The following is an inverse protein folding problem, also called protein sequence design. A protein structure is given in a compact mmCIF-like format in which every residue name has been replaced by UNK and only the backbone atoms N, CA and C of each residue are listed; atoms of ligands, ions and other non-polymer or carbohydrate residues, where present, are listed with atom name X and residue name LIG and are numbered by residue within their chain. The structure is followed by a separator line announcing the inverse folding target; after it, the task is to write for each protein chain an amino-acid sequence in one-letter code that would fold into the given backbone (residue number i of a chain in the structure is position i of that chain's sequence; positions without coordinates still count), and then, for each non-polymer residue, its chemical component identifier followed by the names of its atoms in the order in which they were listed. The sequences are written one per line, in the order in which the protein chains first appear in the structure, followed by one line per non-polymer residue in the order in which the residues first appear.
data_IF_024853363725
#
_entry.id   IF_024853363725
#
_cell.length_a   1.000
_cell.length_b   1.000
_cell.length_c   1.000
_cell.angle_alpha   90.00
_cell.angle_beta   90.00
_cell.angle_gamma   90.00
#
_symmetry.space_group_name_H-M   'P 1'
#
loop_
_entity.id
_entity.type
_entity.pdbx_description
1 polymer ?
#
# COMPACT_ATOMS: atom_id res chain seq x y z
N UNK A 1 -5.97 -14.99 -9.91
CA UNK A 1 -5.10 -15.40 -10.28
C UNK A 1 -4.52 -13.75 -10.58
N UNK A 2 -3.41 -13.64 -10.61
CA UNK A 2 -2.57 -12.29 -10.33
C UNK A 2 -1.93 -11.77 -11.90
N UNK A 3 -2.67 -11.09 -12.71
CA UNK A 3 -2.57 -10.93 -13.98
C UNK A 3 -1.04 -9.87 -13.89
N UNK A 4 -0.91 -9.34 -13.18
CA UNK A 4 0.35 -8.53 -13.00
C UNK A 4 1.32 -9.33 -11.80
N UNK A 5 2.79 -8.94 -11.87
CA UNK A 5 3.50 -9.25 -10.97
C UNK A 5 4.26 -7.87 -10.41
N UNK A 6 4.83 -7.73 -9.30
CA UNK A 6 6.17 -6.65 -9.58
C UNK A 6 7.09 -7.36 -8.62
N UNK A 7 8.08 -7.03 -9.53
CA UNK A 7 9.96 -7.98 -8.67
C UNK A 7 10.20 -6.41 -8.63
N UNK A 8 10.64 -6.50 -7.43
CA UNK A 8 11.42 -5.48 -6.77
C UNK A 8 12.95 -5.89 -6.47
N UNK A 9 13.28 -7.16 -7.22
CA UNK A 9 14.76 -7.63 -6.60
C UNK A 9 15.93 -6.27 -6.74
N UNK A 10 15.60 -5.73 -7.63
CA UNK A 10 16.83 -4.95 -8.29
C UNK A 10 16.60 -3.55 -7.39
N UNK A 11 15.52 -3.16 -6.23
CA UNK A 11 15.72 -2.28 -5.07
C UNK A 11 16.18 -2.53 -4.42
N UNK A 12 16.36 -4.07 -4.27
CA UNK A 12 17.25 -4.34 -2.84
C UNK A 12 18.66 -3.62 -2.23
N UNK A 13 19.26 -3.74 -3.56
CA UNK A 13 20.82 -3.14 -3.57
C UNK A 13 20.50 -1.56 -3.05
N UNK A 14 19.09 -0.50 -2.85
CA UNK A 14 19.33 0.41 -2.32
C UNK A 14 18.28 0.36 -1.00
N UNK A 15 17.31 -0.54 -1.07
CA UNK A 15 16.14 -0.59 0.33
C UNK A 15 16.40 -2.02 1.04
N UNK A 16 16.53 -1.89 2.40
CA UNK A 16 16.86 -3.73 2.96
C UNK A 16 15.49 -3.91 3.30
N UNK A 17 15.47 -5.15 3.29
CA UNK A 17 14.01 -5.97 3.89
C UNK A 17 13.58 -5.57 4.53
N UNK A 18 14.47 -4.87 5.92
CA UNK A 18 13.69 -4.87 7.30
C UNK A 18 13.21 -3.27 6.98
N UNK A 19 13.89 -2.41 5.74
CA UNK A 19 13.01 -1.35 5.92
C UNK A 19 11.64 -1.37 5.26
N UNK A 20 11.70 -2.59 4.18
CA UNK A 20 10.27 -2.45 3.87
C UNK A 20 9.29 -3.48 4.75
N UNK A 21 9.95 -4.09 5.96
CA UNK A 21 8.67 -4.18 7.08
C UNK A 21 8.60 -2.88 7.76
N UNK A 22 9.45 -2.52 8.32
CA UNK A 22 9.18 -1.82 9.02
C UNK A 22 8.07 -0.51 8.40
N UNK A 23 7.48 -0.26 7.30
CA UNK A 23 6.87 0.67 6.93
C UNK A 23 5.20 -0.19 6.90
N UNK A 24 5.24 -1.63 7.34
CA UNK A 24 4.24 -2.51 7.07
C UNK A 24 2.80 -1.65 8.01
N UNK A 25 2.90 -1.55 9.32
CA UNK A 25 1.92 -0.68 10.43
C UNK A 25 1.31 0.43 9.38
N UNK A 26 2.04 1.38 9.35
CA UNK A 26 2.00 2.49 7.81
C UNK A 26 0.83 2.09 6.67
N UNK A 27 1.29 0.80 6.02
CA UNK A 27 0.60 0.78 5.00
C UNK A 27 -0.77 0.07 5.66
N UNK A 28 -0.85 -0.75 6.78
CA UNK A 28 -2.01 -1.09 7.23
C UNK A 28 -2.86 0.11 7.73
N UNK A 29 -2.47 0.94 8.37
CA UNK A 29 -3.41 1.69 8.69
C UNK A 29 -3.97 3.17 7.65
N UNK A 30 -3.32 3.14 6.57
CA UNK A 30 -3.76 3.14 5.14
C UNK A 30 -4.40 2.79 3.98
N UNK A 31 -4.19 1.01 4.21
CA UNK A 31 -5.38 0.53 3.56
C UNK A 31 -6.78 0.35 4.84
N UNK A 32 -6.54 0.26 5.77
CA UNK A 32 -8.20 1.04 6.22
C UNK A 32 -8.42 2.23 6.64
N UNK A 33 -7.64 3.04 6.82
CA UNK A 33 -8.08 4.60 6.09
C UNK A 33 -9.22 4.82 4.56
N UNK A 34 -8.22 3.82 3.77
CA UNK A 34 -8.77 3.63 2.50
C UNK A 34 -9.99 3.11 2.28
N UNK A 35 -10.54 2.11 2.75
CA UNK A 35 -11.62 1.17 2.90
C UNK A 35 -12.79 1.72 3.66
N UNK A 36 -11.89 1.99 4.83
CA UNK A 36 -13.12 2.63 5.62
C UNK A 36 -13.66 4.00 5.46
N UNK A 37 -12.81 4.83 4.81
CA UNK A 37 -13.18 6.23 4.21
C UNK A 37 -12.78 7.26 5.60
N UNK A 38 -11.68 7.10 6.44
CA UNK A 38 -11.83 7.83 7.48
C UNK A 38 -10.76 8.70 7.44
N UNK A 39 -9.98 8.78 6.05
CA UNK A 39 -8.76 9.31 6.08
C UNK A 39 -8.99 11.12 5.10
N UNK A 40 -8.05 12.05 4.85
CA UNK A 40 -8.13 13.47 4.16
C UNK A 40 -8.75 12.99 2.90
N UNK A 41 -9.59 13.69 2.73
CA UNK A 41 -10.35 13.79 0.88
C UNK A 41 -11.25 12.31 0.85
N UNK A 42 -11.53 11.68 1.90
CA UNK A 42 -12.48 10.64 1.91
C UNK A 42 -14.01 10.55 0.60
N UNK A 43 -14.22 11.73 1.09
CA UNK A 43 -15.27 11.87 -0.29
C UNK A 43 -15.51 11.86 -1.99
N UNK A 44 -13.85 11.62 -1.96
CA UNK A 44 -13.41 11.23 -3.15
C UNK A 44 -13.31 9.50 -3.69
N UNK A 45 -13.62 8.63 -2.79
CA UNK A 45 -12.75 7.24 -2.83
C UNK A 45 -13.47 6.24 -3.34
N UNK A 46 -14.64 6.73 -4.82
CA UNK A 46 -15.66 6.16 -5.47
C UNK A 46 -15.36 5.13 -6.29
N UNK A 47 -13.17 5.60 -6.36
CA UNK A 47 -12.86 4.31 -7.43
C UNK A 47 -12.66 3.19 -6.77
N UNK A 48 -12.88 2.96 -5.78
CA UNK A 48 -11.56 1.56 -4.13
C UNK A 48 -12.93 0.84 -5.10
N UNK A 49 -14.01 0.46 -5.10
CA UNK A 49 -15.02 -0.20 -5.22
C UNK A 49 -15.81 0.06 -6.80
N UNK A 50 -15.11 0.72 -7.69
CA UNK A 50 -15.61 0.26 -8.84
C UNK A 50 -15.49 -1.04 -9.59
#
# INVERSE_FOLDING_TARGET
MNNISIDYSKALKFISKNEIENIKSQVLDAHEKLHNKTGAGSDYLGWVNL
#
